data_IF_329129479965
#
_entry.id   IF_329129479965
#
_cell.length_a   1.000
_cell.length_b   1.000
_cell.length_c   1.000
_cell.angle_alpha   90.00
_cell.angle_beta   90.00
_cell.angle_gamma   90.00
#
_symmetry.space_group_name_H-M   'P 1'
#
loop_
_entity.id
_entity.type
_entity.pdbx_description
1 polymer ?
#
# COMPACT_ATOMS: atom_id res chain seq x y z
N UNK A 1 28.40 17.19 39.46
CA UNK A 1 28.18 16.57 38.74
C UNK A 1 27.61 14.85 38.39
N UNK A 2 26.61 14.31 38.48
CA UNK A 2 26.41 13.51 38.37
C UNK A 2 24.88 13.04 38.31
N UNK A 3 24.10 14.11 37.03
CA UNK A 3 22.57 13.75 36.39
C UNK A 3 22.78 12.59 35.17
N UNK A 4 23.42 11.89 34.55
CA UNK A 4 23.47 11.19 33.25
C UNK A 4 23.75 9.95 33.19
N UNK A 5 23.91 9.37 34.58
CA UNK A 5 23.93 7.82 34.52
C UNK A 5 23.09 6.79 34.95
N UNK A 6 21.24 8.39 34.88
CA UNK A 6 20.49 6.92 34.68
C UNK A 6 19.59 6.78 33.36
N UNK A 7 19.78 8.11 32.54
CA UNK A 7 19.46 7.72 31.21
C UNK A 7 20.63 6.37 29.93
N UNK A 8 21.54 6.50 30.51
CA UNK A 8 22.45 4.93 29.95
C UNK A 8 22.15 3.69 29.84
N UNK A 9 21.57 3.27 30.46
CA UNK A 9 21.39 1.98 31.24
C UNK A 9 19.67 1.86 30.61
N UNK A 10 18.98 2.65 30.86
CA UNK A 10 17.58 2.81 29.86
C UNK A 10 17.50 2.99 28.56
N UNK A 11 18.87 3.68 28.19
CA UNK A 11 18.85 3.80 26.18
C UNK A 11 19.34 2.61 25.76
N UNK A 12 20.33 1.41 26.41
CA UNK A 12 20.53 0.82 26.56
C UNK A 12 19.93 -0.41 26.14
N UNK A 13 19.16 -0.73 27.60
CA UNK A 13 17.88 -1.47 27.38
C UNK A 13 17.04 -1.31 27.01
N UNK A 14 16.20 -0.29 25.96
CA UNK A 14 15.20 0.11 25.01
C UNK A 14 16.22 0.06 23.74
N UNK A 15 17.54 0.06 23.41
CA UNK A 15 18.44 -0.50 22.19
C UNK A 15 18.34 -2.11 21.69
N UNK A 16 18.68 -2.21 23.28
CA UNK A 16 18.61 -3.48 23.35
C UNK A 16 17.39 -4.68 22.66
N UNK A 17 16.32 -4.01 23.45
CA UNK A 17 15.21 -4.20 22.95
C UNK A 17 14.42 -4.39 21.91
N UNK A 18 15.13 -3.29 21.34
CA UNK A 18 14.68 -2.79 19.79
C UNK A 18 15.56 -3.77 18.67
N UNK A 19 16.72 -3.72 19.07
CA UNK A 19 17.62 -4.73 18.51
C UNK A 19 17.50 -6.67 18.83
N UNK A 20 16.21 -6.99 19.99
CA UNK A 20 15.75 -8.33 20.18
C UNK A 20 14.63 -8.62 19.86
N UNK A 21 13.71 -7.34 18.80
CA UNK A 21 12.70 -7.69 18.12
C UNK A 21 12.88 -7.62 16.47
N UNK A 22 13.17 -9.49 15.69
CA UNK A 22 13.29 -8.95 14.66
C UNK A 22 12.16 -8.13 13.64
N UNK A 23 12.41 -6.77 13.54
CA UNK A 23 11.48 -6.41 12.53
C UNK A 23 12.13 -6.26 10.79
N UNK A 24 11.47 -6.66 10.18
CA UNK A 24 11.55 -7.27 8.71
C UNK A 24 10.40 -6.43 8.03
N UNK A 25 10.74 -5.52 7.12
CA UNK A 25 10.55 -4.28 6.38
C UNK A 25 11.01 -5.21 4.89
N UNK A 26 10.39 -4.99 3.79
CA UNK A 26 9.86 -4.91 2.51
C UNK A 26 9.28 -3.88 1.78
N UNK A 27 9.83 -3.24 0.68
CA UNK A 27 9.44 -2.92 -0.32
C UNK A 27 9.14 -3.35 -1.64
N UNK A 28 7.65 -2.43 -2.42
CA UNK A 28 7.60 -2.91 -3.37
C UNK A 28 6.45 -2.30 -4.11
N UNK A 29 7.36 -2.04 -5.44
CA UNK A 29 6.56 -1.24 -6.39
C UNK A 29 5.10 -1.70 -7.55
N UNK A 30 4.19 -1.30 -7.45
CA UNK A 30 3.29 -1.44 -8.03
C UNK A 30 2.53 -0.38 -9.00
N UNK A 31 2.71 -0.90 -10.61
CA UNK A 31 2.36 -0.01 -11.84
C UNK A 31 1.49 -0.18 -12.35
N UNK A 32 0.32 0.04 -12.37
CA UNK A 32 -0.68 0.34 -13.43
C UNK A 32 -0.80 0.96 -14.77
N UNK A 33 -1.43 -0.19 -15.33
CA UNK A 33 -0.88 0.82 -17.44
C UNK A 33 -2.66 0.28 -17.79
N UNK A 34 -2.90 1.87 -18.38
CA UNK A 34 -4.03 1.99 -19.03
C UNK A 34 -3.49 2.07 -21.21
N UNK A 35 -4.36 1.10 -21.55
CA UNK A 35 -4.79 1.72 -22.96
C UNK A 35 -5.42 3.00 -22.71
N UNK A 36 -4.87 3.71 -23.73
CA UNK A 36 -5.94 5.31 -24.12
C UNK A 36 -6.00 5.33 -25.50
N UNK A 37 -6.88 5.61 -26.13
CA UNK A 37 -6.82 6.68 -28.06
C UNK A 37 -5.53 7.33 -28.38
N UNK A 38 -4.92 8.02 -27.12
CA UNK A 38 -3.68 8.69 -27.42
C UNK A 38 -2.12 7.82 -27.08
N UNK A 39 -2.54 6.48 -26.56
CA UNK A 39 -1.45 6.31 -26.16
C UNK A 39 -1.40 5.53 -24.52
N UNK A 40 -0.50 4.51 -24.88
CA UNK A 40 -0.77 4.13 -22.77
C UNK A 40 0.15 5.37 -21.99
N UNK A 41 -1.01 5.02 -20.62
CA UNK A 41 -0.52 6.30 -19.89
C UNK A 41 -0.11 4.69 -18.62
N UNK A 42 0.95 5.24 -17.45
CA UNK A 42 1.25 4.55 -16.43
C UNK A 42 0.64 5.31 -15.30
N UNK A 43 0.73 4.72 -14.28
CA UNK A 43 1.03 5.33 -12.80
C UNK A 43 1.71 4.03 -11.74
N UNK A 44 2.20 4.52 -10.92
CA UNK A 44 2.89 3.90 -9.47
C UNK A 44 3.20 4.39 -7.90
N UNK A 45 3.17 3.33 -7.45
CA UNK A 45 3.34 3.97 -6.23
C UNK A 45 3.97 2.88 -5.41
N UNK A 46 5.25 3.16 -4.57
CA UNK A 46 5.78 2.05 -3.63
C UNK A 46 5.01 1.74 -2.25
N UNK A 47 4.91 0.78 -2.49
CA UNK A 47 4.30 0.57 -0.63
C UNK A 47 5.52 -0.25 0.43
N UNK A 48 5.71 0.09 1.76
CA UNK A 48 6.38 -0.88 2.34
C UNK A 48 5.51 -1.34 3.73
N UNK A 49 5.97 -2.77 3.65
CA UNK A 49 5.07 -3.60 4.73
C UNK A 49 6.44 -3.39 5.91
N UNK A 50 6.24 -2.93 7.11
CA UNK A 50 7.05 -3.78 8.52
C UNK A 50 6.28 -4.76 9.10
N UNK A 51 7.21 -5.69 9.52
CA UNK A 51 6.39 -6.76 10.34
C UNK A 51 7.60 -7.22 11.61
N UNK A 52 6.81 -7.08 12.43
CA UNK A 52 7.68 -7.59 13.47
C UNK A 52 7.13 -9.09 14.44
N UNK A 53 7.92 -10.14 15.01
CA UNK A 53 8.06 -11.39 15.41
C UNK A 53 7.36 -10.75 17.10
N UNK A 54 6.95 -11.89 17.78
CA UNK A 54 6.26 -11.49 18.83
C UNK A 54 7.92 -12.10 19.62
N UNK A 55 8.19 -11.39 20.98
CA UNK A 55 9.06 -11.86 21.34
C UNK A 55 8.95 -12.87 22.22
N UNK A 56 9.43 -14.32 22.12
CA UNK A 56 8.96 -15.49 22.82
C UNK A 56 9.53 -15.43 24.28
N UNK A 57 10.88 -14.73 24.58
CA UNK A 57 10.49 -14.34 26.57
C UNK A 57 9.37 -13.25 27.02
N UNK A 58 8.85 -12.63 26.12
CA UNK A 58 7.77 -11.30 27.10
C UNK A 58 6.22 -11.68 26.07
N UNK A 59 5.60 -13.32 26.95
CA UNK A 59 4.32 -13.68 26.46
C UNK A 59 3.06 -12.41 25.56
N UNK A 60 3.07 -11.20 26.32
CA UNK A 60 2.43 -9.83 26.37
C UNK A 60 2.62 -9.51 24.85
N UNK A 61 4.17 -9.78 24.25
CA UNK A 61 4.27 -8.77 22.89
C UNK A 61 3.84 -9.94 21.89
N UNK A 62 2.69 -9.33 21.32
CA UNK A 62 2.09 -10.25 19.84
C UNK A 62 3.09 -9.32 19.35
N UNK A 63 3.44 -10.03 18.14
CA UNK A 63 4.21 -9.30 17.02
C UNK A 63 3.17 -8.80 15.97
N UNK A 64 3.33 -8.39 14.97
CA UNK A 64 2.08 -7.55 14.24
C UNK A 64 2.73 -6.68 12.87
N UNK A 65 2.12 -6.69 11.67
CA UNK A 65 2.55 -6.19 10.35
C UNK A 65 1.87 -4.57 10.39
N UNK A 66 2.59 -3.43 10.34
CA UNK A 66 2.06 -2.46 9.54
C UNK A 66 2.40 -2.05 8.40
N UNK A 67 1.70 -1.24 7.38
CA UNK A 67 1.83 -0.72 5.72
C UNK A 67 2.18 0.54 5.81
N UNK A 68 2.86 1.22 4.78
CA UNK A 68 2.60 2.74 4.70
C UNK A 68 2.98 2.84 2.89
N UNK A 69 2.30 3.85 2.71
CA UNK A 69 2.52 4.07 1.30
C UNK A 69 1.24 5.20 0.85
N UNK A 70 1.13 5.05 -0.07
CA UNK A 70 -0.16 5.63 -0.80
C UNK A 70 -0.64 5.29 -1.87
N UNK A 71 -1.88 5.07 -2.18
CA UNK A 71 -2.41 4.69 -3.69
C UNK A 71 -2.17 5.45 -4.97
N UNK A 72 -1.82 4.11 -5.94
CA UNK A 72 -1.61 4.63 -7.24
C UNK A 72 -2.24 5.19 -7.90
N UNK A 73 -1.78 6.69 -8.48
CA UNK A 73 -2.37 7.62 -9.64
C UNK A 73 -2.02 7.49 -10.85
N UNK A 74 -3.14 7.06 -11.80
CA UNK A 74 -3.02 7.37 -13.47
C UNK A 74 -3.60 8.24 -13.37
N UNK A 75 -2.54 9.45 -14.40
CA UNK A 75 -3.30 10.80 -14.91
C UNK A 75 -3.93 10.08 -16.35
N UNK A 76 -5.17 10.44 -16.14
CA UNK A 76 -5.50 10.11 -18.26
C UNK A 76 -6.18 11.38 -18.54
N UNK A 77 -6.21 11.27 -20.06
CA UNK A 77 -6.87 12.46 -20.66
C UNK A 77 -7.90 12.99 -20.50
N UNK A 78 -8.42 14.46 -20.36
CA UNK A 78 -9.42 14.72 -20.17
C UNK A 78 -9.60 14.98 -18.98
N UNK A 79 -8.93 14.87 -18.04
CA UNK A 79 -8.69 15.34 -16.50
C UNK A 79 -9.41 13.98 -15.57
N UNK A 80 -9.22 12.92 -16.27
CA UNK A 80 -9.51 11.55 -15.81
C UNK A 80 -8.59 10.66 -15.08
N UNK A 81 -9.04 10.30 -14.30
CA UNK A 81 -8.18 9.55 -13.35
C UNK A 81 -8.40 8.42 -12.95
N UNK A 82 -7.20 6.88 -12.88
CA UNK A 82 -7.48 5.76 -12.51
C UNK A 82 -6.63 5.96 -11.72
N UNK A 83 -7.57 5.07 -10.50
CA UNK A 83 -6.71 5.35 -9.02
C UNK A 83 -6.72 3.57 -8.76
N UNK A 84 -5.50 2.92 -8.24
CA UNK A 84 -5.34 1.91 -7.75
C UNK A 84 -5.09 1.66 -6.09
N UNK A 85 -6.11 1.81 -5.28
CA UNK A 85 -6.47 1.68 -3.81
C UNK A 85 -5.77 0.72 -3.23
N UNK A 86 -4.93 1.33 -1.99
CA UNK A 86 -4.34 0.19 -0.94
C UNK A 86 -5.01 -0.76 -0.37
N UNK A 87 -5.90 -1.37 -1.43
CA UNK A 87 -7.08 -2.55 -0.72
C UNK A 87 -7.27 -3.16 -1.99
N UNK A 88 -7.90 -4.68 -1.95
CA UNK A 88 -8.19 -5.66 -2.56
C UNK A 88 -9.73 -6.13 -2.63
N UNK A 89 -10.04 -6.70 -3.84
CA UNK A 89 -11.48 -6.83 -3.86
C UNK A 89 -12.64 -6.53 -4.63
N UNK A 90 -13.54 -7.13 -4.70
CA UNK A 90 -14.53 -5.72 -5.84
C UNK A 90 -14.90 -4.48 -5.49
N UNK A 91 -15.04 -3.94 -4.28
CA UNK A 91 -15.33 -2.99 -3.44
C UNK A 91 -14.08 -2.53 -2.67
N UNK A 92 -12.89 -2.79 -2.29
CA UNK A 92 -12.13 -2.49 -1.66
C UNK A 92 -12.11 -3.31 -0.44
N UNK A 93 -13.42 -4.22 0.07
CA UNK A 93 -13.22 -4.64 1.42
C UNK A 93 -12.75 -5.93 1.45
N UNK A 94 -11.08 -6.06 0.86
CA UNK A 94 -10.53 -7.82 1.04
C UNK A 94 -8.86 -7.56 0.83
N UNK A 95 -8.59 -8.52 2.13
CA UNK A 95 -7.56 -8.44 2.18
C UNK A 95 -6.19 -7.36 2.68
N UNK A 96 -5.94 -7.74 4.05
CA UNK A 96 -4.71 -6.95 4.53
C UNK A 96 -3.14 -6.66 3.28
N UNK A 97 -3.28 -5.76 2.84
CA UNK A 97 -2.14 -4.83 2.14
C UNK A 97 -0.89 -5.77 2.23
N UNK A 98 -0.35 -6.49 3.60
CA UNK A 98 0.73 -6.83 4.44
C UNK A 98 0.98 -8.53 3.26
N UNK A 99 -0.25 -8.90 2.70
CA UNK A 99 -0.30 -10.07 2.43
C UNK A 99 0.25 -10.25 0.45
N UNK A 100 0.31 -8.06 -0.19
CA UNK A 100 0.25 -8.37 -1.21
C UNK A 100 1.63 -9.31 -2.06
N UNK A 101 2.69 -8.21 -2.17
CA UNK A 101 4.11 -9.31 -2.33
C UNK A 101 3.99 -10.54 -1.85
N UNK A 102 3.62 -10.98 -1.13
CA UNK A 102 4.21 -12.71 -0.49
C UNK A 102 2.96 -13.63 -1.40
N UNK A 103 1.62 -13.46 -1.41
CA UNK A 103 0.76 -13.35 -2.65
C UNK A 103 0.86 -13.55 -4.23
N UNK A 104 1.58 -12.40 -4.39
CA UNK A 104 2.27 -12.05 -5.95
C UNK A 104 3.46 -13.21 -6.45
N UNK A 105 4.22 -13.30 -4.96
CA UNK A 105 4.84 -14.46 -4.94
C UNK A 105 5.20 -15.59 -5.35
N UNK A 106 3.82 -16.23 -4.50
CA UNK A 106 3.35 -17.94 -4.56
C UNK A 106 3.49 -18.15 -3.17
N UNK A 107 3.80 -17.64 -1.90
CA UNK A 107 3.73 -17.57 -0.67
C UNK A 107 2.40 -17.95 -0.50
N UNK A 108 2.30 -19.06 0.78
CA UNK A 108 1.38 -19.40 1.54
C UNK A 108 1.01 -18.87 2.98
N UNK A 109 -0.09 -18.21 3.33
CA UNK A 109 -0.55 -17.50 4.82
C UNK A 109 0.04 -16.14 4.26
N UNK A 110 -1.21 -15.56 5.43
CA UNK A 110 -0.90 -13.99 5.37
C UNK A 110 -0.85 -13.27 7.34
N UNK A 111 -0.72 -12.22 7.01
CA UNK A 111 0.01 -11.82 8.31
C UNK A 111 0.93 -12.67 8.86
N UNK A 112 1.04 -12.47 10.43
CA UNK A 112 1.92 -12.88 11.13
C UNK A 112 1.96 -14.30 11.10
N UNK A 113 1.37 -15.08 10.86
CA UNK A 113 1.24 -16.86 10.31
C UNK A 113 1.83 -16.87 9.32
N UNK A 114 2.17 -16.41 8.44
CA UNK A 114 2.54 -16.99 6.86
C UNK A 114 3.99 -17.17 7.15
N UNK A 115 5.08 -17.02 8.25
CA UNK A 115 6.47 -17.46 8.03
C UNK A 115 7.13 -16.53 7.11
N UNK A 116 6.78 -15.85 6.30
CA UNK A 116 7.01 -15.19 5.24
C UNK A 116 8.11 -14.20 5.34
N UNK A 117 8.30 -13.56 6.44
CA UNK A 117 9.08 -11.79 7.17
C UNK A 117 10.23 -11.98 6.81
N UNK A 118 10.68 -13.24 7.27
CA UNK A 118 12.47 -13.39 7.47
C UNK A 118 13.08 -13.69 6.04
N UNK A 119 11.85 -13.78 5.39
CA UNK A 119 12.64 -14.01 3.89
C UNK A 119 12.43 -13.06 3.04
N UNK A 120 11.18 -11.99 3.18
CA UNK A 120 10.83 -10.73 2.17
C UNK A 120 12.12 -9.70 1.97
N UNK A 121 13.01 -9.63 3.14
CA UNK A 121 14.13 -8.38 2.63
C UNK A 121 14.58 -9.13 1.34
N UNK A 122 14.83 -10.07 1.41
CA UNK A 122 15.60 -11.04 0.39
C UNK A 122 14.77 -11.09 -1.19
N UNK A 123 13.73 -10.98 -1.37
CA UNK A 123 12.64 -10.69 -2.49
C UNK A 123 13.23 -9.47 -3.55
N UNK A 124 13.34 -10.09 -4.37
CA UNK A 124 14.12 -9.07 -5.92
C UNK A 124 13.49 -9.24 -7.03
N UNK A 125 11.94 -10.15 -7.07
CA UNK A 125 11.19 -10.38 -7.96
C UNK A 125 10.30 -9.51 -8.40
N UNK A 126 10.28 -9.43 -9.87
CA UNK A 126 8.89 -8.59 -10.85
C UNK A 126 8.03 -9.53 -11.10
N UNK A 127 6.42 -9.20 -10.68
CA UNK A 127 5.81 -10.57 -11.25
C UNK A 127 4.14 -9.76 -11.37
N UNK A 128 3.84 -10.01 -12.68
CA UNK A 128 2.54 -9.50 -13.03
C UNK A 128 1.44 -9.48 -12.11
N UNK A 129 0.77 -9.01 -11.26
CA UNK A 129 -0.69 -9.29 -10.51
C UNK A 129 -1.57 -9.28 -11.79
N UNK A 130 -2.75 -10.38 -11.26
CA UNK A 130 -3.88 -10.95 -11.51
C UNK A 130 -4.97 -11.39 -11.03
N UNK A 131 -6.09 -11.01 -11.70
CA UNK A 131 -6.96 -11.28 -10.49
C UNK A 131 -7.35 -10.59 -9.43
N UNK A 132 -7.60 -11.57 -8.44
CA UNK A 132 -7.63 -10.68 -6.73
C UNK A 132 -6.51 -10.19 -6.04
N UNK A 133 -5.17 -9.98 -6.95
CA UNK A 133 -4.17 -9.17 -6.55
C UNK A 133 -4.13 -8.06 -7.11
N UNK A 134 -4.92 -7.86 -8.13
CA UNK A 134 -5.07 -6.27 -9.00
C UNK A 134 -5.48 -5.61 -7.78
N UNK A 135 -5.15 -4.48 -7.31
CA UNK A 135 -5.57 -3.39 -6.43
C UNK A 135 -6.77 -2.98 -7.16
N UNK A 136 -7.69 -2.71 -6.00
CA UNK A 136 -9.13 -2.52 -6.54
C UNK A 136 -9.18 -1.00 -7.36
N UNK A 137 -9.65 -0.78 -8.11
CA UNK A 137 -9.47 0.27 -9.00
C UNK A 137 -10.85 0.70 -8.91
N UNK A 138 -10.29 2.39 -9.02
CA UNK A 138 -11.44 3.05 -8.99
C UNK A 138 -11.17 4.11 -9.74
N UNK A 139 -12.54 5.39 -10.37
CA UNK A 139 -12.41 6.67 -11.16
C UNK A 139 -13.44 7.38 -9.73
N UNK A 140 -13.25 8.56 -10.16
CA UNK A 140 -14.34 9.70 -9.85
C UNK A 140 -14.44 10.40 -10.88
N UNK A 141 -16.00 11.04 -10.92
CA UNK A 141 -16.41 12.26 -11.82
C UNK A 141 -15.91 13.09 -11.24
N UNK A 142 -15.80 13.37 -10.09
CA UNK A 142 -15.18 14.64 -9.36
C UNK A 142 -14.36 14.42 -8.46
N UNK A 143 -13.12 14.54 -8.55
CA UNK A 143 -11.82 14.60 -7.60
C UNK A 143 -12.24 15.55 -6.29
N UNK A 144 -12.80 16.11 -6.44
CA UNK A 144 -13.03 16.83 -5.11
C UNK A 144 -14.37 16.59 -4.40
N UNK A 145 -15.38 15.51 -5.21
CA UNK A 145 -16.09 14.94 -4.45
C UNK A 145 -15.95 13.60 -3.85
N UNK A 146 -15.85 12.70 -3.17
CA UNK A 146 -15.59 11.19 -2.84
C UNK A 146 -16.63 10.32 -3.21
N UNK A 147 -17.87 11.17 -3.59
CA UNK A 147 -19.23 10.21 -3.71
C UNK A 147 -19.55 9.95 -5.01
N UNK A 148 -18.61 10.22 -5.57
CA UNK A 148 -18.43 10.31 -7.12
C UNK A 148 -17.89 9.00 -7.56
N UNK A 149 -16.94 8.37 -6.86
CA UNK A 149 -16.26 7.25 -6.85
C UNK A 149 -17.22 6.15 -7.49
N UNK A 150 -16.40 5.59 -8.58
CA UNK A 150 -17.04 4.31 -9.43
C UNK A 150 -15.70 3.13 -9.37
N UNK A 151 -15.97 2.32 -9.10
CA UNK A 151 -15.45 1.14 -9.51
C UNK A 151 -15.22 0.44 -10.82
N UNK A 152 -13.90 -0.03 -11.49
CA UNK A 152 -13.16 -0.41 -12.22
C UNK A 152 -12.73 -1.27 -12.20
N UNK A 153 -14.03 -3.08 -12.83
CA UNK A 153 -13.16 -4.39 -13.24
C UNK A 153 -11.89 -4.11 -13.37
N UNK A 154 -11.30 -5.48 -12.85
CA UNK A 154 -9.75 -5.64 -12.90
C UNK A 154 -9.94 -6.73 -14.21
N UNK A 155 -10.51 -7.31 -15.07
CA UNK A 155 -10.43 -7.46 -16.27
C UNK A 155 -10.85 -6.90 -17.84
N UNK A 156 -10.86 -5.47 -17.06
CA UNK A 156 -10.92 -4.16 -18.02
C UNK A 156 -12.17 -4.12 -18.79
N UNK A 157 -13.44 -5.14 -18.22
CA UNK A 157 -14.91 -5.09 -18.65
C UNK A 157 -15.56 -3.54 -18.91
N UNK A 158 -15.27 -2.80 -17.99
CA UNK A 158 -16.12 -1.57 -18.14
C UNK A 158 -15.20 -0.55 -18.08
N UNK A 159 -14.18 -0.41 -18.84
CA UNK A 159 -12.88 0.98 -18.89
C UNK A 159 -13.87 1.70 -20.15
N UNK A 160 -14.39 0.62 -21.15
CA UNK A 160 -15.14 1.88 -22.28
C UNK A 160 -16.11 2.17 -21.82
N UNK A 161 -16.89 1.69 -20.84
CA UNK A 161 -18.22 2.46 -20.70
C UNK A 161 -17.78 3.38 -19.78
N UNK A 162 -16.93 3.38 -19.08
CA UNK A 162 -16.83 4.69 -17.79
C UNK A 162 -15.81 6.02 -18.61
N UNK A 163 -14.86 5.63 -19.25
CA UNK A 163 -13.62 6.31 -19.89
C UNK A 163 -14.07 6.85 -21.46
N UNK A 164 -14.72 6.01 -22.31
CA UNK A 164 -15.02 5.72 -23.57
C UNK A 164 -14.37 5.05 -24.54
N UNK A 165 -14.57 4.73 -25.62
CA UNK A 165 -13.91 3.78 -26.51
C UNK A 165 -12.25 4.20 -26.84
N UNK A 166 -11.72 2.94 -26.53
CA UNK A 166 -10.23 2.93 -27.14
C UNK A 166 -9.40 2.69 -25.38
N UNK A 167 -10.08 2.73 -24.44
CA UNK A 167 -9.82 2.75 -23.28
C UNK A 167 -9.82 1.24 -22.70
N UNK A 168 -8.55 0.89 -22.36
CA UNK A 168 -8.55 -0.70 -21.61
C UNK A 168 -7.58 -0.81 -20.57
N UNK A 169 -7.81 -1.51 -19.41
CA UNK A 169 -6.38 -1.81 -18.48
C UNK A 169 -5.47 -2.74 -19.20
N UNK A 170 -4.43 -2.42 -19.28
CA UNK A 170 -3.31 -3.42 -19.85
C UNK A 170 -2.84 -4.31 -18.97
N UNK A 171 -2.46 -3.66 -17.91
CA UNK A 171 -1.40 -4.71 -16.69
C UNK A 171 -1.52 -3.92 -15.40
N UNK A 172 -1.29 -5.05 -14.67
CA UNK A 172 -0.62 -4.11 -12.69
C UNK A 172 0.42 -5.26 -12.97
N UNK A 173 1.73 -4.51 -12.36
CA UNK A 173 3.14 -5.18 -12.16
C UNK A 173 3.34 -4.66 -10.18
N UNK A 174 3.88 -5.77 -9.87
CA UNK A 174 4.24 -5.75 -8.68
C UNK A 174 6.47 -5.85 -8.89
N UNK A 175 7.16 -4.37 -8.53
CA UNK A 175 8.25 -5.21 -8.38
C UNK A 175 8.75 -4.94 -7.06
N UNK A 176 9.58 -5.95 -6.54
CA UNK A 176 10.67 -5.83 -5.15
C UNK A 176 11.33 -4.75 -5.52
N UNK A 177 11.57 -3.28 -4.53
CA UNK A 177 12.79 -2.35 -4.71
C UNK A 177 13.08 -2.29 -3.40
N UNK A 178 14.49 -1.70 -3.31
CA UNK A 178 15.21 -1.83 -2.27
C UNK A 178 14.54 -1.49 -0.85
N UNK A 179 14.40 -1.81 0.37
CA UNK A 179 13.72 -0.97 1.66
C UNK A 179 15.09 -0.37 2.25
N UNK A 180 16.33 -0.37 1.62
CA UNK A 180 17.43 0.36 2.52
C UNK A 180 18.15 -0.73 3.32
N UNK A 181 18.91 0.22 3.98
CA UNK A 181 19.72 -0.50 5.39
C UNK A 181 19.12 -0.42 6.58
N UNK A 182 19.10 -1.62 7.37
CA UNK A 182 18.26 -1.40 9.03
C UNK A 182 19.54 -0.66 9.80
N UNK A 183 19.51 -0.34 10.27
CA UNK A 183 18.08 0.38 11.11
C UNK A 183 18.03 2.15 10.22
N UNK A 184 18.73 2.09 9.50
CA UNK A 184 18.44 3.64 8.55
C UNK A 184 17.73 3.94 8.24
N UNK A 185 16.68 3.04 7.54
CA UNK A 185 15.50 2.70 6.40
C UNK A 185 14.31 3.12 7.33
N UNK A 186 14.25 3.23 9.19
CA UNK A 186 13.62 3.83 10.18
C UNK A 186 13.42 5.07 9.78
N UNK A 187 14.64 5.49 9.50
CA UNK A 187 14.91 6.99 9.64
C UNK A 187 14.47 8.12 8.30
N UNK A 188 13.87 7.14 7.07
CA UNK A 188 13.84 7.40 5.57
C UNK A 188 15.22 7.77 5.17
N UNK A 189 16.19 7.19 5.75
CA UNK A 189 17.52 8.04 4.54
C UNK A 189 18.04 7.42 3.85
N UNK A 190 17.55 6.20 3.93
CA UNK A 190 18.23 5.08 2.91
C UNK A 190 16.84 4.29 2.17
N UNK A 191 17.15 3.43 0.94
CA UNK A 191 16.36 2.94 0.21
C UNK A 191 15.15 3.86 -0.96
N UNK A 192 14.38 3.27 -1.45
CA UNK A 192 13.20 3.67 -2.26
C UNK A 192 11.89 4.66 -1.54
N UNK A 193 12.31 5.82 -1.94
CA UNK A 193 11.32 6.60 -0.66
C UNK A 193 9.90 6.24 -1.44
N UNK A 194 8.97 6.77 -0.43
CA UNK A 194 7.17 6.11 -0.54
C UNK A 194 6.85 7.22 -1.57
N UNK A 195 5.53 7.10 -2.24
CA UNK A 195 5.18 7.94 -3.33
C UNK A 195 4.25 8.58 -2.38
N UNK A 196 4.25 9.91 -2.51
CA UNK A 196 3.55 11.06 -1.18
C UNK A 196 2.94 12.40 -1.95
N UNK A 197 2.61 12.09 -3.12
CA UNK A 197 1.78 12.78 -3.98
C UNK A 197 0.45 12.70 -4.09
N UNK A 198 -0.22 12.04 -3.71
CA UNK A 198 -1.56 11.50 -3.61
C UNK A 198 -2.44 12.59 -2.84
N UNK A 199 -2.16 12.92 -1.82
CA UNK A 199 -3.46 14.30 -1.20
C UNK A 199 -3.02 15.61 -2.03
N UNK A 200 -1.63 16.20 -2.99
CA UNK A 200 -1.83 17.04 -4.16
C UNK A 200 -2.93 16.63 -5.13
N UNK A 201 -2.85 15.32 -5.47
CA UNK A 201 -4.02 15.10 -6.72
C UNK A 201 -5.24 14.98 -6.84
N UNK A 202 -5.48 14.10 -5.26
CA UNK A 202 -6.54 14.12 -4.81
C UNK A 202 -7.39 15.01 -3.94
N UNK A 203 -7.95 15.98 -4.23
CA UNK A 203 -8.37 16.97 -3.10
C UNK A 203 -9.49 17.04 -1.90
N UNK A 204 -10.57 15.71 -1.96
CA UNK A 204 -11.25 15.62 -1.28
C UNK A 204 -10.19 14.37 -0.28
N UNK A 205 -8.80 14.69 -0.05
CA UNK A 205 -8.30 13.57 1.35
C UNK A 205 -7.73 14.49 1.74
N UNK A 206 -7.48 15.82 1.67
CA UNK A 206 -7.18 16.94 2.38
C UNK A 206 -8.48 17.35 3.04
N UNK A 207 -9.76 18.17 2.17
CA UNK A 207 -10.79 18.40 2.47
C UNK A 207 -11.76 17.46 3.81
N UNK A 208 -11.82 16.62 3.04
CA UNK A 208 -12.72 15.64 3.83
C UNK A 208 -12.06 14.15 4.86
N UNK A 209 -10.87 14.43 5.49
CA UNK A 209 -9.82 13.45 6.28
C UNK A 209 -11.46 12.98 7.55
N UNK A 210 -11.71 13.42 8.27
CA UNK A 210 -12.14 13.53 9.31
C UNK A 210 -13.47 12.41 8.65
N UNK A 211 -14.37 12.68 7.65
CA UNK A 211 -15.23 11.85 7.06
C UNK A 211 -14.81 10.85 6.40
N UNK A 212 -13.83 10.57 5.99
CA UNK A 212 -13.16 9.05 5.63
C UNK A 212 -12.72 8.10 6.36
N UNK A 213 -12.10 8.80 7.54
CA UNK A 213 -12.08 8.47 8.65
C UNK A 213 -12.95 7.65 9.42
N UNK A 214 -14.13 8.39 9.40
CA UNK A 214 -15.23 7.41 10.63
C UNK A 214 -16.10 6.72 9.52
N UNK A 215 -16.30 6.82 8.33
CA UNK A 215 -17.07 5.92 7.24
C UNK A 215 -15.88 4.25 7.69
N UNK A 216 -16.60 3.34 8.13
CA UNK A 216 -16.25 1.82 8.53
C UNK A 216 -17.60 1.08 7.27
N UNK A 217 -16.80 0.33 7.02
CA UNK A 217 -17.08 -0.27 5.79
C UNK A 217 -19.09 -0.74 5.76
N UNK A 218 -19.88 -0.09 5.29
CA UNK A 218 -21.37 -0.29 4.45
C UNK A 218 -21.37 -1.10 3.40
N UNK A 219 -22.07 -2.46 4.12
CA UNK A 219 -22.30 -3.32 2.92
C UNK A 219 -23.16 -2.73 1.86
N UNK A 220 -22.63 -2.57 0.47
CA UNK A 220 -24.00 -2.30 -0.59
C UNK A 220 -23.43 -1.44 -1.34
N UNK A 221 -22.06 -0.65 -1.27
CA UNK A 221 -21.68 0.24 -2.46
C UNK A 221 -20.44 0.47 -2.26
N UNK A 222 -19.11 0.96 -3.05
CA UNK A 222 -17.80 1.32 -2.68
C UNK A 222 -18.04 2.58 -1.80
N UNK A 223 -17.50 2.82 -0.94
CA UNK A 223 -17.29 3.86 -0.07
C UNK A 223 -16.19 4.43 -0.02
N UNK A 224 -15.52 5.32 -0.05
CA UNK A 224 -13.97 5.71 -0.22
C UNK A 224 -13.39 5.99 1.55
N UNK A 225 -12.71 4.97 1.73
CA UNK A 225 -11.80 5.64 2.94
C UNK A 225 -10.55 5.68 3.11
N UNK A 226 -10.19 6.45 4.30
CA UNK A 226 -8.76 7.10 4.19
C UNK A 226 -7.92 6.17 3.84
N UNK A 227 -8.17 5.11 5.00
CA UNK A 227 -7.00 3.48 4.89
C UNK A 227 -6.81 2.95 2.97
N UNK A 228 -7.63 3.45 2.18
CA UNK A 228 -7.77 2.80 0.42
C UNK A 228 -6.50 4.16 -0.55
N UNK A 229 -6.24 5.22 0.61
CA UNK A 229 -5.28 5.97 -0.13
C UNK A 229 -4.27 6.18 0.07
N UNK A 230 -4.03 6.46 1.85
CA UNK A 230 -2.86 6.45 2.51
C UNK A 230 -2.25 5.70 3.87
N UNK A 231 -1.92 5.07 4.23
CA UNK A 231 -1.16 4.65 5.48
C UNK A 231 -0.07 4.98 5.98
#
# INVERSE_FOLDING_TARGET
MLRWLVGFPVVAAVLWAVFLQPTYEHRFRITLEVETPDGPRSGSSVWSVFCSEPISALRSMTGGCSAHGEAIFVSLPNGQALIGLMAYGPKGQGVDIYDTAPRALGFKGGGADGGWFSQAPKWREKRPLVGNRIPTMVTFADLSDPMTARVLNPDGSNFAVVFGEGYRFRRATLEMVPAGLWPFNLLRLFGTPFTSEIEKRIPFLASHREQLYRQSSQLGRYVPMLGHFVR
#
